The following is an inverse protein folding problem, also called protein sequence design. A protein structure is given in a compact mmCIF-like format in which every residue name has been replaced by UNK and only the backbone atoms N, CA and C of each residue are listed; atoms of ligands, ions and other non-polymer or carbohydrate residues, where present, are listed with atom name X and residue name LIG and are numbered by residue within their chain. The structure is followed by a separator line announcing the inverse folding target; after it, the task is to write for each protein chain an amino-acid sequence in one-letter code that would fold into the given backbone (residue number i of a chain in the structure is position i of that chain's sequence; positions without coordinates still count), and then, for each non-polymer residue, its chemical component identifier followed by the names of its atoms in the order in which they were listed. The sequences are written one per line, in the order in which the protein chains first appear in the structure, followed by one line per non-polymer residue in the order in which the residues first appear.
data_IF_712738150061
#
_entry.id   IF_712738150061
#
_cell.length_a   1.000
_cell.length_b   1.000
_cell.length_c   1.000
_cell.angle_alpha   90.00
_cell.angle_beta   90.00
_cell.angle_gamma   90.00
#
_symmetry.space_group_name_H-M   'P 1'
#
loop_
_entity.id
_entity.type
_entity.pdbx_description
1 polymer ?
#
# COMPACT_ATOMS: atom_id res chain seq x y z
N UNK A 1 -34.05 -1.64 17.74
CA UNK A 1 -34.57 -1.87 16.15
C UNK A 1 -36.46 -1.86 16.94
N UNK A 2 -36.76 -1.14 15.48
CA UNK A 2 -37.94 -1.19 15.73
C UNK A 2 -39.17 -1.88 14.81
N UNK A 3 -40.05 -2.80 14.05
CA UNK A 3 -40.87 -3.29 13.17
C UNK A 3 -41.70 -2.37 13.45
N UNK A 4 -41.87 -1.84 11.74
CA UNK A 4 -43.10 -0.84 10.99
C UNK A 4 -44.01 -2.01 10.25
N UNK A 5 -45.31 -1.73 10.09
CA UNK A 5 -46.12 -2.19 9.08
C UNK A 5 -46.58 -1.26 8.39
N UNK A 6 -46.59 -1.32 7.14
CA UNK A 6 -46.81 -0.69 5.54
C UNK A 6 -48.08 -0.96 5.56
N UNK A 7 -48.89 -0.03 4.73
CA UNK A 7 -49.73 0.06 4.33
C UNK A 7 -50.48 -1.50 3.65
N UNK A 8 -49.46 -2.25 3.17
CA UNK A 8 -49.79 -3.35 2.57
C UNK A 8 -49.67 -4.67 3.48
N UNK A 9 -49.17 -4.15 4.32
CA UNK A 9 -48.78 -5.25 5.84
C UNK A 9 -47.30 -6.07 5.28
N UNK A 10 -46.53 -4.52 4.36
CA UNK A 10 -45.34 -5.27 4.44
C UNK A 10 -44.82 -4.75 5.87
N UNK A 11 -43.57 -5.75 6.42
CA UNK A 11 -43.10 -5.89 7.70
C UNK A 11 -41.48 -5.31 7.43
N UNK A 12 -40.93 -4.07 8.41
CA UNK A 12 -40.10 -3.50 7.86
C UNK A 12 -39.39 -3.22 9.31
N UNK A 13 -37.98 -3.92 9.23
CA UNK A 13 -36.97 -3.86 10.22
C UNK A 13 -36.15 -2.15 10.32
N UNK A 14 -36.42 -0.84 11.15
CA UNK A 14 -36.05 -0.25 10.91
C UNK A 14 -35.40 0.69 12.53
N UNK A 15 -34.23 1.01 12.23
CA UNK A 15 -33.21 1.31 13.23
C UNK A 15 -34.22 2.27 14.37
N UNK A 16 -34.31 2.08 15.46
CA UNK A 16 -35.01 2.79 16.65
C UNK A 16 -34.39 3.95 16.93
N UNK A 17 -33.10 4.60 16.44
CA UNK A 17 -32.27 5.67 16.80
C UNK A 17 -32.74 6.62 15.34
N UNK A 18 -32.91 6.35 14.40
CA UNK A 18 -33.91 7.31 13.34
C UNK A 18 -35.14 7.77 13.38
N UNK A 19 -36.08 7.00 14.56
CA UNK A 19 -37.52 7.56 14.80
C UNK A 19 -37.12 8.74 15.62
N UNK A 20 -38.48 9.58 15.83
CA UNK A 20 -38.80 11.05 16.51
C UNK A 20 -38.74 10.11 17.68
N UNK A 21 -38.10 11.32 18.86
CA UNK A 21 -38.30 10.70 20.51
C UNK A 21 -39.71 10.58 20.68
N UNK A 22 -40.07 9.77 21.88
CA UNK A 22 -41.44 9.15 22.33
C UNK A 22 -42.04 8.55 20.92
N UNK A 23 -41.82 7.66 20.49
CA UNK A 23 -42.29 6.79 19.70
C UNK A 23 -42.28 5.74 20.53
N UNK A 24 -43.38 4.83 20.69
CA UNK A 24 -43.95 3.92 20.92
C UNK A 24 -44.77 2.90 20.30
N UNK A 25 -44.77 1.35 21.07
CA UNK A 25 -45.74 0.71 20.15
C UNK A 25 -47.13 1.28 19.76
N UNK A 26 -47.68 1.00 18.46
CA UNK A 26 -48.79 1.30 17.64
C UNK A 26 -48.54 3.18 17.12
N UNK A 27 -48.00 3.13 17.46
CA UNK A 27 -47.36 4.82 17.11
C UNK A 27 -47.39 5.03 15.51
N UNK A 28 -48.36 5.66 14.76
CA UNK A 28 -48.67 5.84 13.45
C UNK A 28 -47.07 6.97 13.04
N UNK A 29 -46.48 6.44 12.34
CA UNK A 29 -45.56 7.51 11.95
C UNK A 29 -45.18 7.25 10.53
N UNK A 30 -45.46 9.16 9.76
CA UNK A 30 -45.18 9.09 8.19
C UNK A 30 -43.75 9.30 7.84
N UNK A 31 -43.20 8.60 6.61
CA UNK A 31 -41.69 8.38 6.09
C UNK A 31 -41.94 8.58 5.24
N UNK A 32 -41.40 10.27 4.66
CA UNK A 32 -41.56 10.46 3.18
C UNK A 32 -40.42 10.34 2.76
N UNK A 33 -40.08 9.19 1.80
CA UNK A 33 -38.54 9.16 0.69
C UNK A 33 -38.22 9.66 -0.46
N UNK A 34 -37.45 10.61 -0.39
CA UNK A 34 -37.04 11.44 -1.87
C UNK A 34 -35.72 11.10 -1.82
N UNK A 35 -35.51 11.11 -3.14
CA UNK A 35 -33.86 10.56 -3.84
C UNK A 35 -33.60 12.47 -3.75
N UNK A 36 -32.65 12.31 -3.43
CA UNK A 36 -31.53 13.27 -3.48
C UNK A 36 -30.22 14.03 -4.16
N UNK A 37 -30.78 13.84 -5.33
CA UNK A 37 -29.46 14.23 -6.20
C UNK A 37 -28.50 15.23 -6.53
N UNK A 38 -28.31 16.54 -5.10
CA UNK A 38 -27.49 17.15 -4.95
C UNK A 38 -26.41 16.09 -4.10
N UNK A 39 -26.99 15.71 -2.85
CA UNK A 39 -26.20 14.22 -2.33
C UNK A 39 -25.67 13.22 -3.26
N UNK A 40 -26.26 12.71 -3.93
CA UNK A 40 -25.43 12.16 -5.13
C UNK A 40 -23.96 12.69 -5.73
N UNK A 41 -24.24 13.61 -6.54
CA UNK A 41 -23.45 14.38 -7.50
C UNK A 41 -22.16 15.10 -6.57
N UNK A 42 -22.44 15.11 -5.23
CA UNK A 42 -21.87 15.49 -4.08
C UNK A 42 -20.55 14.43 -3.74
N UNK A 43 -21.26 13.22 -3.77
CA UNK A 43 -20.42 12.04 -3.43
C UNK A 43 -19.45 11.43 -4.71
N UNK A 44 -20.30 11.65 -5.77
CA UNK A 44 -19.89 10.90 -6.88
C UNK A 44 -18.54 12.00 -7.08
N UNK A 45 -18.66 13.13 -7.24
CA UNK A 45 -17.25 14.11 -7.21
C UNK A 45 -16.54 13.71 -6.32
N UNK A 46 -16.88 13.46 -5.17
CA UNK A 46 -15.77 13.03 -4.01
C UNK A 46 -14.98 11.80 -3.88
N UNK A 47 -15.61 10.50 -4.47
CA UNK A 47 -15.60 9.62 -5.12
C UNK A 47 -13.96 9.65 -6.44
N UNK A 48 -14.33 10.02 -6.84
CA UNK A 48 -13.39 10.28 -7.96
C UNK A 48 -12.08 11.35 -7.92
N UNK A 49 -12.35 12.07 -7.24
CA UNK A 49 -11.19 13.29 -6.24
C UNK A 49 -10.28 12.19 -5.54
N UNK A 50 -10.93 11.41 -4.80
CA UNK A 50 -10.15 10.25 -3.74
C UNK A 50 -9.62 9.56 -4.63
N UNK A 51 -9.57 8.86 -5.71
CA UNK A 51 -9.55 7.89 -6.79
C UNK A 51 -8.21 8.90 -7.12
N UNK A 52 -8.70 9.86 -8.07
CA UNK A 52 -7.24 10.36 -8.41
C UNK A 52 -6.08 10.99 -7.37
N UNK A 53 -6.47 11.27 -6.02
CA UNK A 53 -5.13 11.15 -5.07
C UNK A 53 -4.98 9.78 -4.89
N UNK A 54 -5.52 8.78 -4.88
CA UNK A 54 -4.68 7.11 -4.48
C UNK A 54 -3.86 6.73 -6.16
N UNK A 55 -4.11 7.15 -7.36
CA UNK A 55 -3.66 7.16 -8.33
C UNK A 55 -2.42 7.85 -8.49
N UNK A 56 -2.56 9.39 -8.33
CA UNK A 56 -1.16 10.69 -8.26
C UNK A 56 -0.38 9.62 -6.86
N UNK A 57 -0.73 9.40 -5.91
CA UNK A 57 0.19 9.30 -5.35
C UNK A 57 0.76 7.80 -4.83
N UNK A 58 0.13 6.43 -5.91
CA UNK A 58 0.84 5.63 -5.68
C UNK A 58 1.57 4.99 -6.99
N UNK A 59 1.09 5.69 -7.86
CA UNK A 59 1.60 5.24 -9.86
C UNK A 59 2.17 6.30 -10.09
N UNK A 60 2.61 7.90 -9.48
CA UNK A 60 3.80 8.37 -10.13
C UNK A 60 4.70 8.38 -10.34
N UNK A 61 5.40 7.31 -9.09
CA UNK A 61 7.26 7.20 -8.77
C UNK A 61 7.33 5.68 -8.80
N UNK A 62 7.63 4.53 -10.09
CA UNK A 62 8.27 3.49 -9.62
C UNK A 62 9.30 3.81 -9.27
N UNK A 63 9.81 2.79 -7.97
CA UNK A 63 11.28 2.31 -7.28
C UNK A 63 12.27 2.32 -9.02
N UNK A 64 13.07 2.64 -8.62
CA UNK A 64 14.03 2.71 -9.66
C UNK A 64 15.38 1.29 -9.44
N UNK A 65 15.46 0.78 -10.16
CA UNK A 65 16.58 -0.52 -10.02
C UNK A 65 17.75 -0.34 -9.12
N UNK A 66 18.16 -0.74 -8.42
CA UNK A 66 19.15 -0.55 -7.43
C UNK A 66 20.82 -0.68 -8.18
N UNK A 67 21.52 0.41 -8.00
CA UNK A 67 22.79 0.13 -9.05
C UNK A 67 24.22 -0.21 -8.23
N UNK A 68 25.32 -1.08 -8.14
CA UNK A 68 25.90 -1.74 -7.72
C UNK A 68 27.22 -0.83 -8.59
N UNK A 69 28.15 -0.89 -7.80
CA UNK A 69 29.58 -0.76 -8.01
C UNK A 69 30.51 -1.13 -7.07
N UNK A 70 31.54 -1.68 -8.24
CA UNK A 70 32.52 -1.87 -7.55
C UNK A 70 33.50 -1.08 -7.24
N UNK A 71 33.87 -0.87 -5.44
CA UNK A 71 34.99 -0.31 -5.20
C UNK A 71 36.32 -0.65 -5.09
N UNK A 72 36.55 -1.66 -4.35
CA UNK A 72 37.33 -2.27 -4.35
C UNK A 72 37.74 -3.73 -4.71
N UNK A 73 38.96 -4.37 -5.61
CA UNK A 73 39.26 -6.00 -5.88
C UNK A 73 40.76 -6.30 -4.99
N UNK A 74 40.22 -7.38 -4.19
CA UNK A 74 41.96 -8.36 -3.54
C UNK A 74 41.31 -9.54 -3.96
N UNK A 75 42.64 -9.90 -3.85
CA UNK A 75 42.70 -11.20 -4.21
C UNK A 75 41.65 -12.19 -3.47
N UNK A 76 41.01 -11.69 -2.55
CA UNK A 76 40.51 -12.57 -1.54
C UNK A 76 39.18 -11.87 -1.20
N UNK A 77 39.14 -10.47 -1.30
CA UNK A 77 37.55 -9.93 -0.97
C UNK A 77 37.28 -9.05 -2.24
N UNK A 78 35.87 -8.85 -2.38
CA UNK A 78 35.78 -7.38 -3.24
C UNK A 78 34.97 -6.75 -2.41
N UNK A 79 35.04 -5.28 -2.29
CA UNK A 79 34.11 -3.96 -1.49
C UNK A 79 32.94 -4.00 -2.41
N UNK A 80 31.98 -3.91 -2.76
CA UNK A 80 30.47 -3.56 -3.17
C UNK A 80 30.48 -1.95 -2.78
N UNK A 81 29.96 -1.18 -3.46
CA UNK A 81 29.21 -0.20 -3.11
C UNK A 81 28.02 0.44 -4.02
N UNK A 82 27.03 0.91 -3.07
CA UNK A 82 26.02 1.55 -4.33
C UNK A 82 25.47 2.77 -3.91
N UNK A 83 24.31 3.28 -4.55
CA UNK A 83 24.23 5.15 -3.81
C UNK A 83 22.77 4.49 -3.03
N UNK A 84 22.16 5.39 -2.46
CA UNK A 84 21.59 5.51 -1.59
C UNK A 84 20.35 4.95 -2.50
N UNK A 85 19.20 4.08 -2.30
CA UNK A 85 17.86 3.38 -3.20
C UNK A 85 17.06 4.48 -3.09
N UNK A 86 16.11 4.61 -4.31
CA UNK A 86 15.56 5.30 -4.18
C UNK A 86 14.04 4.51 -4.75
N UNK A 87 13.27 3.92 -3.44
CA UNK A 87 11.82 3.33 -3.05
C UNK A 87 11.09 3.96 -3.54
N UNK A 88 11.05 5.04 -3.71
CA UNK A 88 9.57 5.91 -4.31
C UNK A 88 8.48 5.98 -2.94
N UNK A 89 7.03 5.39 -3.30
CA UNK A 89 6.02 4.70 -2.19
C UNK A 89 6.69 3.25 -1.67
N UNK A 90 7.24 2.63 -2.44
CA UNK A 90 7.48 1.36 -1.88
C UNK A 90 7.70 1.17 -0.68
N UNK A 91 8.16 0.68 0.19
CA UNK A 91 9.00 -0.65 1.17
C UNK A 91 9.61 -1.16 0.83
N UNK A 92 10.69 -1.25 1.16
CA UNK A 92 12.24 -1.83 1.15
C UNK A 92 12.10 -3.13 1.95
N UNK A 93 11.63 -4.48 1.43
CA UNK A 93 11.90 -5.57 2.19
C UNK A 93 12.74 -6.38 3.02
N UNK A 94 14.07 -6.24 1.72
CA UNK A 94 15.46 -7.19 1.67
C UNK A 94 16.34 -6.53 0.96
N UNK A 95 17.16 -6.35 0.71
CA UNK A 95 18.39 -6.04 0.06
C UNK A 95 19.40 -7.27 0.11
N UNK A 96 19.89 -7.87 -1.07
CA UNK A 96 20.42 -9.00 -0.91
C UNK A 96 21.87 -9.35 -2.19
N UNK A 97 22.77 -9.64 -2.17
CA UNK A 97 23.98 -9.65 -3.39
C UNK A 97 23.44 -10.85 -3.73
N UNK A 98 23.56 -11.11 -4.97
CA UNK A 98 23.78 -12.14 -6.06
C UNK A 98 25.33 -12.17 -6.55
N UNK A 99 25.24 -13.67 -6.44
CA UNK A 99 26.57 -14.09 -7.17
C UNK A 99 26.49 -15.70 -8.25
N UNK A 100 25.97 -15.32 -9.93
CA UNK A 100 26.02 -16.37 -10.19
C UNK A 100 24.79 -16.98 -9.68
N UNK A 101 23.49 -16.43 -9.94
CA UNK A 101 21.85 -16.70 -9.21
C UNK A 101 22.34 -17.24 -7.61
N UNK A 102 23.28 -17.33 -7.08
CA UNK A 102 22.99 -17.51 -5.64
C UNK A 102 23.53 -16.69 -4.47
N UNK A 103 22.67 -16.60 -3.26
CA UNK A 103 22.43 -15.22 -2.70
C UNK A 103 24.03 -15.49 -1.63
N UNK A 104 24.84 -14.58 -2.09
CA UNK A 104 26.05 -14.12 -1.56
C UNK A 104 26.11 -13.33 0.16
N UNK A 105 25.27 -12.72 0.51
CA UNK A 105 25.32 -11.79 1.35
C UNK A 105 23.63 -11.10 1.50
N UNK A 106 23.24 -11.52 2.22
CA UNK A 106 22.14 -10.31 2.65
C UNK A 106 22.42 -9.00 3.72
N UNK A 107 21.92 -7.63 3.45
CA UNK A 107 22.14 -6.63 4.20
C UNK A 107 21.07 -6.23 4.89
N UNK A 108 22.08 -6.17 6.41
CA UNK A 108 20.94 -5.71 7.45
C UNK A 108 20.31 -4.42 7.66
N UNK A 109 20.96 -3.76 6.95
CA UNK A 109 20.72 -2.26 7.01
C UNK A 109 20.82 -1.62 5.82
N UNK A 110 19.90 -1.64 4.82
CA UNK A 110 19.96 -1.28 3.45
C UNK A 110 20.22 0.10 3.28
N UNK A 111 19.45 0.81 3.77
CA UNK A 111 18.73 2.16 3.96
C UNK A 111 20.18 3.35 4.56
N UNK A 112 20.85 2.49 5.52
CA UNK A 112 21.78 3.33 6.17
C UNK A 112 23.43 2.68 5.46
N UNK A 113 23.43 1.25 5.51
CA UNK A 113 24.71 0.93 5.00
C UNK A 113 24.68 0.34 3.29
N UNK A 114 25.40 1.78 2.82
CA UNK A 114 25.34 1.75 1.42
C UNK A 114 26.85 0.57 0.96
N UNK A 115 27.59 -0.28 1.31
CA UNK A 115 28.39 -0.80 1.33
C UNK A 115 28.94 -1.99 1.94
N UNK A 116 29.23 -2.88 1.24
CA UNK A 116 29.68 -4.32 1.99
C UNK A 116 30.75 -5.42 1.63
N UNK A 117 31.18 -5.45 2.38
CA UNK A 117 32.72 -6.09 1.73
C UNK A 117 32.44 -7.62 1.93
N UNK A 118 32.50 -8.42 0.44
CA UNK A 118 32.26 -9.91 0.43
C UNK A 118 33.69 -10.29 0.71
N UNK A 119 33.84 -11.22 1.56
CA UNK A 119 34.76 -11.86 2.22
C UNK A 119 35.01 -13.55 1.84
N UNK A 120 35.82 -13.75 1.09
CA UNK A 120 35.51 -15.66 0.19
C UNK A 120 35.30 -15.24 -1.52
N UNK A 121 35.81 -14.32 -2.00
CA UNK A 121 35.99 -14.92 -3.45
C UNK A 121 37.09 -15.83 -3.90
N UNK A 122 37.03 -16.71 -4.47
CA UNK A 122 37.73 -17.71 -5.03
C UNK A 122 37.80 -17.04 -6.28
N UNK A 123 39.15 -17.33 -6.92
CA UNK A 123 39.19 -16.29 -8.01
C UNK A 123 39.31 -17.15 -9.66
N UNK A 124 37.85 -18.13 -9.30
CA UNK A 124 37.82 -18.71 -10.69
C UNK A 124 35.80 -18.10 -11.11
N UNK A 125 36.25 -17.57 -12.13
CA UNK A 125 35.23 -16.91 -13.01
C UNK A 125 34.79 -15.54 -12.32
N UNK A 126 35.26 -14.24 -13.30
CA UNK A 126 34.90 -13.30 -13.34
C UNK A 126 33.38 -12.92 -14.01
N UNK A 127 32.29 -13.22 -13.04
CA UNK A 127 31.00 -12.52 -13.42
C UNK A 127 30.97 -11.62 -12.17
N UNK A 128 30.11 -10.37 -12.43
CA UNK A 128 30.23 -9.51 -12.12
C UNK A 128 28.48 -9.21 -11.41
N UNK A 129 28.80 -9.23 -9.82
CA UNK A 129 27.51 -9.38 -8.76
C UNK A 129 26.65 -8.10 -9.41
N UNK A 130 25.40 -8.46 -8.68
CA UNK A 130 24.13 -7.95 -9.40
C UNK A 130 23.47 -7.57 -7.64
N UNK A 131 22.50 -6.69 -7.61
CA UNK A 131 21.60 -6.73 -6.52
C UNK A 131 20.22 -7.11 -6.83
#
# INVERSE_FOLDING_TARGET
LQIFIGGRAHLIEFPSVLLPPGTTTGTIVNIAVHQNLSKEHKHDQHFWQLQHVILETFRCVSPEPPHLEVRNVTQTSVTLEWPLIKLATAKLRSLDIYKTSQCVAAIPSPVTNTSTKLSSLSLENRHVPQL
#
